data_IF_393247134540
#
_entry.id   IF_393247134540
#
_cell.length_a   1.000
_cell.length_b   1.000
_cell.length_c   1.000
_cell.angle_alpha   90.00
_cell.angle_beta   90.00
_cell.angle_gamma   90.00
#
_symmetry.space_group_name_H-M   'P 1'
#
loop_
_entity.id
_entity.type
_entity.pdbx_description
1 polymer ?
#
# COMPACT_ATOMS: atom_id res chain seq x y z
N UNK A 1 1.54 -6.72 -21.96
CA UNK A 1 1.71 -6.66 -20.35
C UNK A 1 1.03 -5.47 -19.22
N UNK A 2 0.84 -6.16 -18.63
CA UNK A 2 -1.01 -5.54 -17.61
C UNK A 2 -0.37 -4.85 -16.87
N UNK A 3 -0.49 -3.54 -17.19
CA UNK A 3 -0.30 -2.56 -15.31
C UNK A 3 -1.39 -2.38 -14.83
N UNK A 4 -1.21 -2.51 -13.12
CA UNK A 4 -3.02 -2.22 -12.99
C UNK A 4 -2.58 -1.64 -11.43
N UNK A 5 -2.85 -0.63 -10.83
CA UNK A 5 -2.65 -0.63 -9.49
C UNK A 5 -3.93 -0.49 -9.12
N UNK A 6 -4.06 -1.68 -7.97
CA UNK A 6 -5.06 -2.20 -7.07
C UNK A 6 -5.45 -1.13 -5.38
N UNK A 7 -5.54 -0.23 -5.46
CA UNK A 7 -6.33 0.45 -4.56
C UNK A 7 -6.73 -0.34 -2.70
N UNK A 8 -5.39 0.01 -2.25
CA UNK A 8 -5.54 -0.52 -0.72
C UNK A 8 -6.85 -0.52 0.16
N UNK A 9 -7.38 1.32 -0.20
CA UNK A 9 -8.32 1.60 0.63
C UNK A 9 -9.86 0.81 0.74
N UNK A 10 -10.17 0.80 -0.92
CA UNK A 10 -11.26 0.21 -1.46
C UNK A 10 -11.20 -0.85 -2.32
N UNK A 11 -10.28 -1.47 -2.29
CA UNK A 11 -9.96 -3.33 -3.05
C UNK A 11 -10.24 -2.54 -4.90
N UNK A 12 -10.37 -1.26 -5.27
CA UNK A 12 -10.37 -1.03 -6.95
C UNK A 12 -9.09 -1.57 -7.75
N UNK A 13 -9.27 -2.08 -8.26
CA UNK A 13 -8.06 -2.03 -9.18
C UNK A 13 -8.60 -1.27 -10.45
N UNK A 14 -7.57 -0.70 -11.35
CA UNK A 14 -7.42 0.19 -12.04
C UNK A 14 -6.48 0.17 -13.14
N UNK A 15 -6.53 -0.36 -14.22
CA UNK A 15 -5.53 -0.58 -15.19
C UNK A 15 -4.94 0.91 -15.87
N UNK A 16 -3.70 0.31 -15.84
CA UNK A 16 -3.43 0.94 -17.04
C UNK A 16 -2.48 0.75 -18.42
N UNK A 17 -3.24 1.53 -19.71
CA UNK A 17 -3.80 1.03 -20.67
C UNK A 17 -3.18 2.06 -21.28
N UNK A 18 -2.97 3.52 -21.05
CA UNK A 18 -2.16 4.50 -21.66
C UNK A 18 -0.65 4.20 -21.40
N UNK A 19 0.37 4.78 -21.99
CA UNK A 19 1.99 4.84 -22.16
C UNK A 19 2.04 5.67 -21.08
N UNK A 20 1.58 6.87 -21.34
CA UNK A 20 1.01 8.04 -19.83
C UNK A 20 -0.26 8.39 -19.53
N UNK A 21 -0.10 8.14 -18.00
CA UNK A 21 -0.95 7.89 -17.12
C UNK A 21 -1.35 9.47 -16.05
N UNK A 22 -1.70 10.35 -16.30
CA UNK A 22 -2.01 11.29 -15.47
C UNK A 22 -2.55 11.51 -14.05
N UNK A 23 -2.34 10.88 -12.85
CA UNK A 23 -2.89 11.02 -11.50
C UNK A 23 -3.57 12.46 -10.91
N UNK A 24 -4.27 12.16 -10.15
CA UNK A 24 -4.80 13.67 -9.89
C UNK A 24 -6.10 13.73 -9.63
N UNK A 25 -6.85 14.60 -8.62
CA UNK A 25 -8.07 14.96 -8.61
C UNK A 25 -8.66 15.68 -9.22
N UNK A 26 -8.42 16.49 -10.14
CA UNK A 26 -8.77 16.89 -11.36
C UNK A 26 -9.78 16.14 -12.11
N UNK A 27 -11.17 16.05 -12.47
CA UNK A 27 -11.50 15.50 -13.57
C UNK A 27 -11.38 15.95 -14.97
N UNK A 28 -11.48 15.43 -15.63
CA UNK A 28 -11.15 15.44 -17.11
C UNK A 28 -10.15 16.32 -17.54
N UNK A 29 -8.95 15.97 -16.85
CA UNK A 29 -7.40 16.29 -16.99
C UNK A 29 -6.54 14.45 -16.39
N UNK A 30 -7.03 14.22 -15.55
CA UNK A 30 -6.64 13.38 -14.62
C UNK A 30 -7.15 11.78 -15.59
N UNK A 31 -6.31 11.00 -16.19
CA UNK A 31 -6.90 9.39 -16.40
C UNK A 31 -7.57 8.92 -15.28
N UNK A 32 -6.77 8.98 -13.88
CA UNK A 32 -6.98 8.42 -12.91
C UNK A 32 -6.87 9.42 -11.75
N UNK A 33 -8.85 9.53 -11.97
CA UNK A 33 -9.10 10.49 -10.92
C UNK A 33 -9.06 9.90 -9.51
N UNK A 34 -8.91 10.74 -7.99
CA UNK A 34 -8.55 10.90 -6.53
C UNK A 34 -9.38 11.10 -6.09
N UNK A 35 -10.57 11.15 -5.73
CA UNK A 35 -11.54 11.97 -5.08
C UNK A 35 -10.77 12.54 -3.50
N UNK A 36 -9.58 12.55 -3.54
CA UNK A 36 -9.45 12.72 -2.05
C UNK A 36 -8.81 14.13 -1.93
N UNK A 37 -9.09 15.04 -0.69
CA UNK A 37 -8.52 16.39 -0.44
C UNK A 37 -7.19 16.49 -0.48
N UNK A 38 -6.24 15.40 0.19
CA UNK A 38 -5.37 15.17 0.00
C UNK A 38 -4.53 15.17 -1.16
N UNK A 39 -4.96 14.87 -2.19
CA UNK A 39 -4.78 14.76 -3.56
C UNK A 39 -4.58 15.80 -4.54
N UNK A 40 -3.62 16.56 -4.53
CA UNK A 40 -3.19 17.78 -5.84
C UNK A 40 -4.03 17.49 -7.05
N UNK A 41 -4.72 18.79 -7.76
CA UNK A 41 -5.16 18.37 -9.21
C UNK A 41 -4.29 17.84 -9.97
N UNK A 42 -2.82 18.03 -10.07
CA UNK A 42 -2.18 17.11 -11.01
C UNK A 42 -1.24 16.86 -9.73
N UNK A 43 -1.50 15.56 -9.80
CA UNK A 43 -0.26 14.87 -8.45
C UNK A 43 0.91 14.51 -9.40
N UNK A 44 0.69 13.34 -9.78
CA UNK A 44 1.96 12.69 -10.66
C UNK A 44 1.06 11.97 -11.70
N UNK A 45 2.14 11.59 -12.26
CA UNK A 45 2.32 11.04 -13.71
C UNK A 45 3.10 9.46 -13.88
N UNK A 46 2.29 8.38 -14.32
CA UNK A 46 2.88 7.46 -14.71
C UNK A 46 3.21 7.26 -16.28
N UNK A 47 4.42 6.89 -16.04
CA UNK A 47 4.76 6.07 -17.62
C UNK A 47 5.17 4.65 -17.57
N UNK A 48 4.61 3.86 -18.72
CA UNK A 48 4.44 2.49 -19.09
C UNK A 48 5.64 2.54 -20.16
N UNK A 49 6.54 2.17 -20.08
CA UNK A 49 7.69 1.70 -21.12
C UNK A 49 8.52 0.37 -21.66
N UNK A 50 8.56 -0.10 -22.34
CA UNK A 50 9.03 -1.62 -22.38
C UNK A 50 8.48 -2.77 -21.21
N UNK A 51 7.35 -1.72 -20.27
CA UNK A 51 7.06 -3.51 -19.59
C UNK A 51 7.49 -3.22 -18.14
N UNK A 52 8.12 -1.63 -18.33
CA UNK A 52 8.68 -1.23 -17.19
C UNK A 52 7.54 0.05 -16.65
N UNK A 53 6.91 -0.02 -15.34
CA UNK A 53 6.48 1.16 -14.85
C UNK A 53 7.27 2.18 -13.97
N UNK A 54 6.88 3.71 -14.66
CA UNK A 54 8.00 4.57 -14.05
C UNK A 54 6.90 5.84 -13.24
N UNK A 55 7.11 6.23 -12.56
CA UNK A 55 6.46 7.46 -11.83
C UNK A 55 7.25 8.52 -11.33
N UNK A 56 6.29 9.94 -11.53
CA UNK A 56 7.08 10.78 -11.64
C UNK A 56 6.31 12.21 -10.71
N UNK A 57 6.07 12.62 -9.84
CA UNK A 57 5.79 13.16 -8.85
C UNK A 57 5.69 14.45 -9.79
N UNK A 58 4.94 15.54 -9.77
CA UNK A 58 4.58 16.61 -10.47
C UNK A 58 4.52 17.94 -9.80
N UNK A 59 5.65 18.05 -8.08
CA UNK A 59 5.40 18.65 -7.47
C UNK A 59 3.92 18.63 -6.34
N UNK A 60 3.74 17.35 -6.10
CA UNK A 60 2.31 17.64 -5.24
C UNK A 60 2.62 18.02 -3.69
N UNK A 61 1.29 18.75 -3.44
CA UNK A 61 1.59 18.86 -2.02
C UNK A 61 2.05 18.25 -1.03
N UNK A 62 1.12 16.83 -0.49
CA UNK A 62 1.80 15.67 0.10
C UNK A 62 3.26 14.78 -0.39
N UNK A 63 3.21 14.89 -1.77
CA UNK A 63 4.68 14.13 -2.18
C UNK A 63 3.83 12.44 -2.43
N UNK A 64 4.44 11.84 -3.64
CA UNK A 64 3.97 10.66 -4.06
C UNK A 64 5.11 9.95 -2.90
N UNK A 65 5.14 8.24 -2.55
CA UNK A 65 5.51 7.55 -1.86
C UNK A 65 5.64 6.38 -2.34
N UNK A 66 6.77 5.68 -2.68
CA UNK A 66 7.07 3.87 -3.27
C UNK A 66 7.60 3.51 -1.70
N UNK A 67 7.42 2.27 -1.22
CA UNK A 67 7.26 1.66 0.40
C UNK A 67 7.92 2.54 1.43
N UNK A 68 6.80 3.02 1.44
CA UNK A 68 6.65 4.78 2.39
C UNK A 68 7.77 5.54 2.14
N UNK A 69 8.87 5.32 0.90
CA UNK A 69 9.89 6.35 1.01
C UNK A 69 9.09 7.53 0.09
N UNK A 70 9.27 9.07 0.33
CA UNK A 70 9.03 9.71 -0.77
C UNK A 70 10.04 9.87 -1.70
N UNK A 71 9.44 9.52 -3.17
CA UNK A 71 10.35 10.21 -4.40
C UNK A 71 9.60 11.03 -5.15
N UNK A 72 10.89 11.59 -6.20
CA UNK A 72 10.38 12.37 -7.06
C UNK A 72 10.07 12.02 -8.42
N UNK A 73 10.92 10.62 -8.77
CA UNK A 73 11.31 9.98 -9.77
C UNK A 73 11.60 8.56 -9.05
N UNK A 74 11.05 7.38 -9.91
CA UNK A 74 11.16 5.98 -10.04
C UNK A 74 10.54 4.78 -10.16
N UNK A 75 11.40 3.72 -10.59
CA UNK A 75 10.70 2.47 -11.43
C UNK A 75 9.89 1.77 -10.16
N UNK A 76 8.38 1.58 -10.46
CA UNK A 76 7.81 0.48 -9.96
C UNK A 76 8.01 -0.91 -10.30
N UNK A 77 8.52 -1.61 -9.06
CA UNK A 77 8.49 -3.14 -9.29
C UNK A 77 6.72 -3.87 -8.76
N UNK A 78 6.50 -5.03 -9.35
CA UNK A 78 5.44 -5.91 -8.90
C UNK A 78 5.50 -6.21 -7.73
N UNK A 79 4.33 -6.03 -7.07
CA UNK A 79 4.39 -5.89 -5.57
C UNK A 79 4.12 -4.28 -4.48
N UNK A 80 5.14 -3.25 -5.19
CA UNK A 80 4.92 -2.02 -4.70
C UNK A 80 4.28 -1.50 -4.44
N UNK A 81 3.97 -0.73 -3.03
CA UNK A 81 3.42 0.08 -2.50
C UNK A 81 3.21 1.56 -2.44
N UNK A 82 2.57 1.99 -3.54
CA UNK A 82 2.60 3.32 -4.05
C UNK A 82 1.15 4.37 -2.92
N UNK A 83 2.38 5.42 -2.62
CA UNK A 83 1.43 5.95 -1.89
C UNK A 83 1.15 7.44 -2.74
N UNK A 84 0.01 8.22 -3.20
CA UNK A 84 -0.46 9.26 -3.67
C UNK A 84 -0.89 10.31 -1.98
N UNK A 85 -0.01 11.15 -1.11
CA UNK A 85 -0.33 11.12 -0.60
C UNK A 85 -1.17 10.17 0.86
N UNK A 86 -2.35 10.12 0.75
CA UNK A 86 -3.11 9.51 2.09
C UNK A 86 -3.89 8.53 1.07
N UNK A 87 -3.91 8.31 0.06
CA UNK A 87 -4.52 7.08 -0.66
C UNK A 87 -3.38 6.12 -1.21
N UNK A 88 -3.40 4.68 -0.86
CA UNK A 88 -2.63 3.99 -0.76
C UNK A 88 -2.78 2.58 -2.45
N UNK A 89 -1.88 2.19 -3.01
CA UNK A 89 -2.13 1.32 -3.88
C UNK A 89 -0.99 0.45 -3.91
N UNK A 90 -1.39 -0.83 -4.55
CA UNK A 90 -0.27 -1.99 -4.34
C UNK A 90 -0.27 -2.10 -6.29
N UNK A 91 1.41 -1.86 -6.49
CA UNK A 91 1.33 -2.49 -8.42
C UNK A 91 1.15 -3.64 -8.44
N UNK A 92 0.36 -3.99 -9.77
CA UNK A 92 1.02 -5.34 -10.19
C UNK A 92 0.99 -4.93 -11.68
N UNK A 93 1.97 -5.77 -11.86
CA UNK A 93 2.81 -6.06 -13.32
C UNK A 93 2.80 -7.55 -13.65
N UNK A 94 1.77 -7.77 -14.45
CA UNK A 94 1.89 -9.32 -15.42
C UNK A 94 1.79 -9.40 -16.69
N UNK A 95 2.00 -10.62 -17.40
CA UNK A 95 1.89 -11.07 -18.95
C UNK A 95 0.36 -10.48 -19.04
N UNK A 96 0.28 -10.40 -20.12
CA UNK A 96 -0.87 -9.50 -21.25
C UNK A 96 -2.03 -11.07 -21.21
N UNK A 97 -2.66 -11.49 -19.58
CA UNK A 97 -3.11 -12.63 -19.75
C UNK A 97 -4.53 -11.94 -20.72
N UNK A 98 -5.75 -13.03 -21.14
CA UNK A 98 -6.68 -13.09 -22.00
C UNK A 98 -8.00 -12.50 -21.29
N UNK A 99 -8.34 -11.95 -21.59
CA UNK A 99 -9.91 -10.96 -20.10
C UNK A 99 -10.14 -11.96 -19.98
N UNK A 100 -9.68 -11.91 -18.85
CA UNK A 100 -10.77 -13.12 -17.57
C UNK A 100 -12.05 -12.56 -17.58
N UNK A 101 -13.17 -13.25 -18.07
CA UNK A 101 -14.51 -13.25 -18.20
C UNK A 101 -14.97 -12.41 -16.46
N UNK A 102 -15.87 -11.51 -16.50
CA UNK A 102 -16.40 -11.45 -15.47
C UNK A 102 -17.34 -12.12 -14.59
N UNK A 103 -16.99 -12.99 -13.93
CA UNK A 103 -17.42 -13.55 -12.74
C UNK A 103 -17.62 -12.30 -11.54
N UNK A 104 -18.75 -11.12 -12.40
CA UNK A 104 -19.23 -10.99 -10.94
C UNK A 104 -20.08 -11.92 -9.91
N UNK A 105 -20.08 -11.96 -8.99
CA UNK A 105 -20.97 -13.36 -8.04
C UNK A 105 -22.67 -13.06 -8.29
N UNK A 106 -22.86 -13.88 -8.41
CA UNK A 106 -24.13 -14.44 -8.88
C UNK A 106 -24.73 -14.86 -7.99
N UNK A 107 -25.47 -13.59 -6.88
CA UNK A 107 -25.97 -14.11 -5.92
C UNK A 107 -27.18 -15.07 -6.23
N UNK A 108 -26.71 -16.05 -5.36
CA UNK A 108 -27.68 -17.05 -5.19
C UNK A 108 -28.33 -17.74 -3.61
N UNK A 109 -29.50 -17.70 -3.67
CA UNK A 109 -30.21 -18.18 -2.41
C UNK A 109 -30.07 -19.37 -2.14
N UNK A 110 -29.67 -19.31 -0.52
CA UNK A 110 -30.34 -20.51 0.17
C UNK A 110 -30.84 -21.92 -0.04
N UNK A 111 -29.70 -22.81 0.44
CA UNK A 111 -30.63 -23.83 0.53
C UNK A 111 -29.50 -24.69 2.07
N UNK A 112 -29.67 -24.44 2.88
CA UNK A 112 -29.10 -25.48 4.28
C UNK A 112 -29.85 -26.60 3.95
N UNK A 113 -29.16 -28.09 4.02
CA UNK A 113 -29.47 -29.01 5.18
C UNK A 113 -28.11 -29.58 6.69
N UNK A 114 -28.76 -29.54 7.35
CA UNK A 114 -28.50 -29.69 8.80
C UNK A 114 -27.57 -31.14 8.73
N UNK A 115 -26.61 -31.23 9.69
CA UNK A 115 -25.61 -32.59 10.23
C UNK A 115 -25.65 -31.84 11.04
N UNK A 116 -25.84 -32.59 12.41
CA UNK A 116 -25.48 -33.39 13.55
C UNK A 116 -24.05 -34.34 13.88
N UNK A 117 -23.30 -33.21 14.59
CA UNK A 117 -22.60 -34.13 15.46
C UNK A 117 -22.28 -33.91 17.00
N UNK A 118 -22.61 -34.84 17.43
CA UNK A 118 -22.55 -34.74 19.45
C UNK A 118 -21.13 -34.68 19.77
N UNK A 119 -21.44 -33.89 20.99
CA UNK A 119 -20.14 -34.46 22.06
C UNK A 119 -18.58 -35.21 21.72
N UNK A 120 -17.57 -33.99 22.15
CA UNK A 120 -17.15 -34.89 23.42
C UNK A 120 -16.39 -33.36 24.67
N UNK A 121 -16.60 -33.61 26.03
CA UNK A 121 -15.94 -32.93 26.87
C UNK A 121 -14.61 -33.60 27.32
N UNK A 122 -13.80 -31.97 27.36
CA UNK A 122 -12.57 -32.37 28.09
C UNK A 122 -12.38 -31.12 28.72
N UNK A 123 -12.15 -31.37 30.04
CA UNK A 123 -12.33 -30.85 31.26
C UNK A 123 -10.46 -30.22 31.74
N UNK A 124 -10.14 -29.13 31.86
CA UNK A 124 -9.25 -28.82 32.99
C UNK A 124 -8.39 -27.51 32.69
N UNK A 125 -8.93 -26.59 33.17
CA UNK A 125 -8.24 -25.30 33.74
C UNK A 125 -7.18 -26.29 35.24
N UNK A 126 -6.41 -25.36 35.91
CA UNK A 126 -5.28 -24.40 35.48
C UNK A 126 -4.24 -24.46 36.10
N UNK A 127 -3.19 -23.81 35.82
CA UNK A 127 -1.79 -24.06 37.02
C UNK A 127 -0.96 -22.39 35.92
N UNK A 128 -0.50 -21.43 37.18
CA UNK A 128 0.47 -20.35 36.83
C UNK A 128 1.69 -21.40 36.75
N UNK A 129 2.14 -20.21 36.00
CA UNK A 129 3.74 -20.05 36.50
C UNK A 129 4.13 -18.67 36.43
N UNK A 130 5.05 -17.60 36.75
CA UNK A 130 5.53 -16.25 37.28
C UNK A 130 6.89 -16.37 36.74
N UNK A 131 7.29 -16.22 35.76
CA UNK A 131 9.24 -15.83 35.50
C UNK A 131 9.33 -14.66 34.83
N UNK A 132 9.42 -13.44 35.19
CA UNK A 132 10.78 -12.97 34.94
C UNK A 132 12.04 -13.11 35.60
N UNK A 133 13.16 -13.05 35.25
CA UNK A 133 13.51 -11.78 33.95
C UNK A 133 14.93 -12.45 33.14
N UNK A 134 15.10 -10.97 32.07
CA UNK A 134 16.38 -11.12 31.94
C UNK A 134 16.21 -10.08 31.36
N UNK A 135 17.58 -8.96 31.85
CA UNK A 135 18.40 -7.88 31.86
C UNK A 135 19.38 -7.97 30.84
N UNK A 136 19.34 -7.26 29.70
CA UNK A 136 20.51 -6.72 29.14
C UNK A 136 20.49 -5.28 29.49
N UNK A 137 21.58 -4.77 30.11
CA UNK A 137 22.29 -3.45 30.46
C UNK A 137 23.41 -3.54 28.81
N UNK A 138 22.53 -2.12 28.24
CA UNK A 138 23.69 -1.82 26.96
C UNK A 138 23.84 -0.17 26.87
N UNK A 139 24.65 0.33 28.30
CA UNK A 139 25.34 1.31 28.57
C UNK A 139 26.32 1.44 27.34
N UNK A 140 25.42 2.71 26.01
CA UNK A 140 25.96 3.72 25.43
C UNK A 140 26.41 4.75 26.21
N UNK A 141 27.54 5.00 26.54
CA UNK A 141 28.25 5.94 27.13
C UNK A 141 28.62 7.32 25.55
N UNK A 142 27.52 7.88 25.60
CA UNK A 142 27.85 9.15 24.51
C UNK A 142 28.37 10.27 25.87
N UNK A 143 29.43 10.39 26.14
CA UNK A 143 29.87 11.37 26.79
C UNK A 143 29.12 13.14 26.52
N UNK A 144 28.65 14.18 26.93
CA UNK A 144 28.91 15.06 27.13
C UNK A 144 29.92 15.92 27.33
N UNK A 145 30.86 16.73 26.20
CA UNK A 145 31.64 17.62 26.00
C UNK A 145 30.65 18.62 26.44
N UNK A 146 30.79 19.73 27.33
CA UNK A 146 30.61 20.87 27.10
C UNK A 146 31.57 21.80 27.08
N UNK A 147 32.16 21.82 25.59
CA UNK A 147 33.82 23.23 25.08
C UNK A 147 32.55 23.86 24.35
N UNK A 148 32.42 25.16 24.51
CA UNK A 148 33.55 26.35 25.10
C UNK A 148 32.31 27.71 24.79
N UNK A 149 32.68 28.42 25.52
CA UNK A 149 32.70 29.88 25.29
C UNK A 149 33.86 30.72 24.53
N UNK A 150 33.48 31.28 23.19
CA UNK A 150 34.62 32.25 23.14
C UNK A 150 33.84 32.70 22.16
N UNK A 151 34.02 34.10 22.25
CA UNK A 151 33.43 35.63 21.42
C UNK A 151 33.18 35.93 19.68
N UNK A 152 32.39 36.88 19.95
CA UNK A 152 32.81 38.39 19.97
C UNK A 152 31.63 39.26 19.99
#
# INVERSE_FOLDING_TARGET
MQAKLISLDNGRAIPITNDITIVGRKRGVCDICLDSNSVSKLHCLIVKTDGLLFVRDLGSTNGTKVNGQKITRGALLPGDELAFASARFKVFLGPDEPPAEHEQPTEVMSAVPSVDVAADQFTAEPASEDAVPAEIDSASDVRLLPDDELDD
#
